data_IF_646183353304
#
_entry.id   IF_646183353304
#
_cell.length_a   1.000
_cell.length_b   1.000
_cell.length_c   1.000
_cell.angle_alpha   90.00
_cell.angle_beta   90.00
_cell.angle_gamma   90.00
#
_symmetry.space_group_name_H-M   'P 1'
#
loop_
_entity.id
_entity.type
_entity.pdbx_description
1 polymer ?
#
# COMPACT_ATOMS: atom_id res chain seq x y z
N UNK A 1 -19.78 24.08 6.38
CA UNK A 1 -18.71 23.73 4.85
C UNK A 1 -18.47 22.13 4.90
N UNK A 2 -18.88 21.66 5.68
CA UNK A 2 -18.42 20.05 5.50
C UNK A 2 -19.29 19.16 5.40
N UNK A 3 -20.83 19.28 4.91
CA UNK A 3 -21.93 18.72 4.42
C UNK A 3 -21.62 18.21 3.08
N UNK A 4 -22.17 16.97 2.87
CA UNK A 4 -21.41 16.54 1.26
C UNK A 4 -22.50 17.74 0.26
N UNK A 5 -23.61 17.90 0.81
CA UNK A 5 -24.66 18.92 -0.18
C UNK A 5 -24.41 20.10 -0.30
N UNK A 6 -23.15 20.78 0.66
CA UNK A 6 -23.08 21.94 0.87
C UNK A 6 -22.22 22.72 -0.45
N UNK A 7 -21.54 22.02 -1.45
CA UNK A 7 -21.77 22.49 -2.90
C UNK A 7 -22.90 23.04 -3.53
N UNK A 8 -23.79 21.69 -3.93
CA UNK A 8 -25.05 21.55 -4.39
C UNK A 8 -25.93 23.63 -4.18
N UNK A 9 -25.84 23.58 -2.25
CA UNK A 9 -26.66 24.73 -1.76
C UNK A 9 -26.20 25.65 -2.35
N UNK A 10 -24.66 26.16 -2.39
CA UNK A 10 -23.73 27.15 -2.79
C UNK A 10 -24.12 27.74 -4.13
N UNK A 11 -23.98 26.27 -5.09
CA UNK A 11 -24.60 26.65 -6.56
C UNK A 11 -25.78 27.26 -6.63
N UNK A 12 -27.31 26.48 -5.86
CA UNK A 12 -28.35 27.31 -6.12
C UNK A 12 -28.45 28.52 -5.53
N UNK A 13 -27.92 28.68 -4.02
CA UNK A 13 -27.92 30.00 -3.88
C UNK A 13 -27.28 31.14 -4.95
N UNK A 14 -25.96 30.58 -5.68
CA UNK A 14 -25.57 31.59 -6.98
C UNK A 14 -26.20 31.96 -7.96
N UNK A 15 -27.60 30.73 -8.42
CA UNK A 15 -27.77 30.73 -9.41
C UNK A 15 -29.51 31.64 -8.78
N UNK A 16 -29.83 32.04 -7.57
CA UNK A 16 -30.65 32.70 -7.13
C UNK A 16 -32.11 31.29 -7.41
N UNK A 17 -31.73 30.30 -7.37
CA UNK A 17 -32.76 28.82 -8.03
C UNK A 17 -32.61 28.84 -6.38
N UNK A 18 -33.99 28.30 -5.95
CA UNK A 18 -35.06 27.94 -4.46
C UNK A 18 -34.90 26.44 -5.00
N UNK A 19 -34.52 25.59 -3.44
CA UNK A 19 -34.10 23.82 -3.96
C UNK A 19 -35.75 23.70 -4.24
N UNK A 20 -36.78 24.07 -3.97
CA UNK A 20 -38.11 23.33 -4.00
C UNK A 20 -38.29 23.55 -5.49
N UNK A 21 -37.88 24.73 -6.05
CA UNK A 21 -38.10 25.04 -8.09
C UNK A 21 -37.28 23.99 -8.68
N UNK A 22 -36.04 23.40 -8.18
CA UNK A 22 -35.57 22.48 -8.80
C UNK A 22 -36.65 21.10 -9.16
N UNK A 23 -36.79 20.78 -10.47
CA UNK A 23 -37.48 19.87 -11.04
C UNK A 23 -36.57 18.29 -10.97
N UNK A 24 -37.36 17.29 -10.92
CA UNK A 24 -37.12 15.91 -10.65
C UNK A 24 -36.48 15.73 -12.16
N UNK A 25 -35.41 15.06 -12.26
CA UNK A 25 -35.13 14.10 -14.09
C UNK A 25 -36.08 13.05 -14.79
N UNK A 26 -36.57 13.42 -15.44
CA UNK A 26 -38.22 12.32 -15.48
C UNK A 26 -36.63 10.85 -16.16
N UNK A 27 -36.80 10.05 -14.95
CA UNK A 27 -36.27 8.81 -15.71
C UNK A 27 -36.98 7.76 -15.69
N UNK A 28 -37.54 6.89 -17.31
CA UNK A 28 -38.59 6.45 -17.58
C UNK A 28 -38.15 4.78 -16.70
N UNK A 29 -39.39 4.65 -16.07
CA UNK A 29 -39.50 3.10 -14.94
C UNK A 29 -39.00 3.38 -13.43
N UNK A 30 -38.96 4.75 -13.34
CA UNK A 30 -38.95 4.77 -11.96
C UNK A 30 -40.21 5.73 -11.74
N UNK A 31 -41.12 5.79 -12.15
CA UNK A 31 -42.67 6.35 -11.89
C UNK A 31 -42.96 6.18 -10.64
N UNK A 32 -42.81 5.19 -9.18
CA UNK A 32 -42.79 4.93 -7.87
C UNK A 32 -41.06 4.84 -7.39
N UNK A 33 -41.29 5.63 -6.59
CA UNK A 33 -40.08 5.19 -5.47
C UNK A 33 -40.64 4.11 -4.43
N UNK A 34 -39.80 2.94 -4.13
CA UNK A 34 -40.37 1.95 -3.49
C UNK A 34 -40.26 2.49 -2.03
N UNK A 35 -40.95 1.82 -1.10
CA UNK A 35 -41.00 2.64 0.26
C UNK A 35 -39.97 2.11 1.00
N UNK A 36 -39.30 1.16 0.78
CA UNK A 36 -38.23 0.99 1.02
C UNK A 36 -37.10 1.92 1.15
N UNK A 37 -37.46 2.36 -0.32
CA UNK A 37 -36.30 3.41 -0.75
C UNK A 37 -36.26 4.48 -0.07
N UNK A 38 -37.65 4.87 -0.10
CA UNK A 38 -38.16 5.69 0.56
C UNK A 38 -37.80 6.38 2.40
N UNK A 39 -38.43 5.14 2.79
CA UNK A 39 -37.71 5.09 4.12
C UNK A 39 -35.76 4.76 4.71
N UNK A 40 -35.41 4.52 3.57
CA UNK A 40 -33.95 4.27 3.82
C UNK A 40 -33.19 5.54 3.46
N UNK A 41 -33.58 6.58 2.47
CA UNK A 41 -33.24 8.10 2.18
C UNK A 41 -33.76 8.33 3.29
N UNK A 42 -34.69 8.66 4.50
CA UNK A 42 -34.86 9.37 5.21
C UNK A 42 -33.72 8.86 6.08
N UNK A 43 -33.61 7.47 6.71
CA UNK A 43 -32.91 6.97 7.71
C UNK A 43 -31.23 7.92 6.92
N UNK A 44 -30.89 7.06 6.11
CA UNK A 44 -29.82 8.49 5.65
C UNK A 44 -29.33 10.01 5.71
N UNK A 45 -30.89 10.61 5.44
CA UNK A 45 -30.85 11.92 5.93
C UNK A 45 -30.69 12.29 7.03
N UNK A 46 -30.79 11.65 8.21
CA UNK A 46 -31.37 12.00 9.21
C UNK A 46 -29.49 11.56 10.14
N UNK A 47 -29.14 10.06 9.37
CA UNK A 47 -27.84 9.44 9.64
C UNK A 47 -26.92 10.85 10.12
N UNK A 48 -26.74 11.20 8.60
CA UNK A 48 -25.90 12.67 8.06
C UNK A 48 -26.25 14.20 8.37
N UNK A 49 -27.02 14.13 9.45
CA UNK A 49 -26.94 15.35 9.80
C UNK A 49 -25.93 16.19 10.38
N UNK A 50 -25.66 17.61 9.93
CA UNK A 50 -24.61 18.10 10.63
C UNK A 50 -24.14 17.66 12.24
N UNK A 51 -23.05 18.19 12.53
CA UNK A 51 -23.23 18.19 14.12
C UNK A 51 -23.47 19.11 14.89
N UNK A 52 -24.20 20.18 14.51
CA UNK A 52 -24.84 21.01 14.82
C UNK A 52 -26.43 20.88 14.82
N UNK A 53 -27.04 19.81 14.52
CA UNK A 53 -28.34 19.33 14.18
C UNK A 53 -28.46 18.45 14.51
N UNK A 54 -27.43 17.63 15.61
CA UNK A 54 -27.30 16.08 16.19
C UNK A 54 -28.30 16.02 17.36
N UNK A 55 -28.93 17.09 17.75
CA UNK A 55 -29.69 16.86 19.14
C UNK A 55 -31.49 16.69 18.56
N UNK A 56 -31.36 16.68 17.09
CA UNK A 56 -32.77 16.99 17.05
C UNK A 56 -33.06 14.95 17.08
N UNK A 57 -32.14 14.55 16.54
CA UNK A 57 -32.18 12.61 16.89
C UNK A 57 -33.13 11.86 18.29
N UNK A 58 -32.69 12.99 19.14
CA UNK A 58 -33.79 12.98 20.07
C UNK A 58 -35.17 13.33 20.01
N UNK A 59 -35.61 13.76 19.03
CA UNK A 59 -37.12 14.24 18.63
C UNK A 59 -37.36 13.34 17.18
N UNK A 60 -36.58 12.87 16.53
CA UNK A 60 -36.81 11.98 15.33
C UNK A 60 -37.44 11.14 15.74
N UNK A 61 -38.78 10.15 14.94
CA UNK A 61 -39.71 8.86 15.14
C UNK A 61 -38.42 7.75 14.85
N UNK A 62 -38.38 6.55 15.23
CA UNK A 62 -37.61 5.84 14.94
C UNK A 62 -37.63 5.47 13.52
N UNK A 63 -37.19 5.06 12.84
CA UNK A 63 -37.05 4.46 11.40
C UNK A 63 -38.25 3.34 11.08
N UNK A 64 -38.96 2.96 10.20
CA UNK A 64 -39.91 2.62 10.11
C UNK A 64 -39.03 1.10 9.67
N UNK A 65 -40.07 0.11 9.47
CA UNK A 65 -38.80 -1.22 9.77
C UNK A 65 -38.58 -1.86 8.50
N UNK A 66 -39.64 -1.28 7.09
CA UNK A 66 -38.79 -1.40 6.09
C UNK A 66 -37.64 -0.52 5.52
N UNK A 67 -37.57 0.21 6.25
CA UNK A 67 -36.06 1.09 6.12
C UNK A 67 -35.13 0.46 6.76
N UNK A 68 -35.02 -0.72 7.48
CA UNK A 68 -34.10 -1.56 8.00
C UNK A 68 -33.72 -2.85 7.39
N UNK A 69 -35.03 -3.43 6.75
CA UNK A 69 -35.01 -4.43 5.61
C UNK A 69 -33.36 -4.68 4.72
N UNK A 70 -33.12 -6.01 5.28
CA UNK A 70 -31.24 -6.10 4.33
C UNK A 70 -30.58 -5.02 5.56
N UNK A 71 -30.74 -4.65 6.30
CA UNK A 71 -29.27 -4.08 7.34
C UNK A 71 -28.78 -5.08 7.86
N UNK A 72 -27.71 -5.17 7.87
CA UNK A 72 -27.30 -6.32 9.11
C UNK A 72 -26.19 -6.08 9.98
N UNK A 73 -25.86 -5.70 11.11
CA UNK A 73 -24.95 -5.48 12.10
C UNK A 73 -24.20 -6.66 12.41
N UNK A 74 -22.99 -6.81 12.57
CA UNK A 74 -21.92 -7.98 12.95
C UNK A 74 -20.79 -7.06 13.91
N UNK A 75 -20.74 -7.30 15.03
CA UNK A 75 -19.44 -6.70 16.08
C UNK A 75 -19.16 -7.61 16.25
N UNK A 76 -17.63 -7.73 15.66
CA UNK A 76 -16.61 -8.64 16.14
C UNK A 76 -15.36 -8.26 16.73
N UNK A 77 -14.78 -8.83 17.75
CA UNK A 77 -14.03 -8.44 19.02
C UNK A 77 -12.23 -8.26 18.52
N UNK A 78 -12.38 -8.38 17.56
CA UNK A 78 -11.12 -7.85 17.20
C UNK A 78 -11.09 -7.44 15.58
N UNK A 79 -10.03 -7.02 14.67
CA UNK A 79 -9.60 -6.69 13.34
C UNK A 79 -9.39 -8.05 12.76
N UNK A 80 -9.03 -9.01 13.25
CA UNK A 80 -8.72 -10.00 12.84
C UNK A 80 -10.10 -10.95 12.49
N UNK A 81 -10.53 -10.64 13.55
CA UNK A 81 -11.88 -11.64 13.52
C UNK A 81 -13.09 -11.00 12.08
N UNK A 82 -13.12 -9.73 12.23
CA UNK A 82 -13.52 -8.90 11.44
C UNK A 82 -13.13 -9.05 9.97
N UNK A 83 -12.10 -9.01 9.55
CA UNK A 83 -11.23 -9.32 8.33
C UNK A 83 -11.97 -10.80 7.56
N UNK A 84 -11.71 -11.93 8.99
CA UNK A 84 -12.27 -13.17 8.56
C UNK A 84 -13.93 -13.19 8.71
N UNK A 85 -14.86 -12.57 8.99
CA UNK A 85 -16.26 -12.57 8.87
C UNK A 85 -16.50 -12.00 7.29
N UNK A 86 -15.78 -10.68 7.65
CA UNK A 86 -15.91 -10.08 5.85
C UNK A 86 -15.61 -11.31 4.71
N UNK A 87 -14.49 -11.69 4.91
CA UNK A 87 -14.10 -12.78 4.12
C UNK A 87 -15.27 -13.88 3.69
N UNK A 88 -15.29 -14.25 4.88
CA UNK A 88 -16.59 -15.33 4.69
C UNK A 88 -17.62 -14.54 3.99
N UNK A 89 -18.50 -14.20 4.50
CA UNK A 89 -19.34 -13.17 3.96
C UNK A 89 -19.53 -12.98 2.08
N UNK A 90 -18.27 -12.46 1.95
CA UNK A 90 -17.62 -12.08 0.29
C UNK A 90 -17.72 -13.38 -0.45
N UNK A 91 -16.85 -14.46 -0.03
CA UNK A 91 -17.11 -16.12 -0.40
C UNK A 91 -18.40 -16.30 -0.40
N UNK A 92 -19.18 -16.56 0.66
CA UNK A 92 -20.85 -16.91 0.62
C UNK A 92 -21.79 -16.24 -0.91
N UNK A 93 -21.46 -15.18 -0.99
CA UNK A 93 -21.83 -14.63 -2.23
C UNK A 93 -22.14 -15.82 -3.55
N UNK A 94 -20.56 -15.99 -3.35
CA UNK A 94 -19.51 -16.62 -4.69
C UNK A 94 -20.88 -17.79 -4.96
N UNK A 95 -21.22 -18.87 -3.46
CA UNK A 95 -22.03 -19.88 -3.52
C UNK A 95 -23.39 -19.51 -4.50
N UNK A 96 -23.96 -18.48 -5.02
CA UNK A 96 -25.28 -17.65 -5.46
C UNK A 96 -24.29 -17.38 -6.87
N UNK A 97 -25.11 -17.55 -7.86
CA UNK A 97 -24.78 -17.51 -9.33
C UNK A 97 -25.36 -16.18 -9.41
N UNK A 98 -24.21 -15.21 -10.51
CA UNK A 98 -24.91 -14.25 -10.94
C UNK A 98 -24.64 -13.13 -9.77
N UNK A 99 -24.38 -12.92 -8.09
CA UNK A 99 -24.39 -12.36 -7.23
C UNK A 99 -22.76 -11.33 -6.83
N UNK A 100 -22.93 -10.42 -6.88
CA UNK A 100 -21.62 -9.60 -6.59
C UNK A 100 -21.67 -8.95 -5.38
N UNK A 101 -20.33 -8.83 -4.73
CA UNK A 101 -19.82 -8.39 -3.23
C UNK A 101 -18.86 -7.42 -3.39
N UNK A 102 -19.20 -6.57 -2.48
CA UNK A 102 -17.98 -5.49 -2.31
C UNK A 102 -17.81 -5.09 -1.01
N UNK A 103 -16.76 -4.95 -0.53
CA UNK A 103 -16.16 -4.36 0.72
C UNK A 103 -16.08 -2.54 0.70
N UNK A 104 -16.42 -2.16 1.35
CA UNK A 104 -15.88 -0.30 1.09
C UNK A 104 -15.41 -0.22 2.19
N UNK A 105 -14.10 0.38 2.45
CA UNK A 105 -13.53 0.55 3.81
C UNK A 105 -12.48 1.70 3.26
N UNK A 106 -12.47 2.63 4.27
CA UNK A 106 -11.14 3.53 4.75
C UNK A 106 -9.92 3.02 4.66
N UNK A 107 -9.77 2.17 5.66
CA UNK A 107 -9.24 1.16 6.50
C UNK A 107 -8.42 0.22 5.58
N UNK A 108 -6.85 0.36 5.19
CA UNK A 108 -6.50 0.07 4.19
C UNK A 108 -5.63 -1.17 4.87
N UNK A 109 -5.47 -1.58 6.14
CA UNK A 109 -5.24 -3.07 6.87
C UNK A 109 -5.98 -3.31 6.72
N UNK A 110 -7.27 -2.94 7.01
CA UNK A 110 -8.66 -4.31 6.88
C UNK A 110 -8.76 -4.66 5.67
N UNK A 111 -8.66 -3.95 4.63
CA UNK A 111 -8.69 -4.19 3.03
C UNK A 111 -7.22 -5.44 2.56
N UNK A 112 -6.22 -5.26 2.91
CA UNK A 112 -5.21 -5.83 3.01
C UNK A 112 -5.31 -7.63 3.96
N UNK A 113 -5.63 -7.63 4.93
CA UNK A 113 -6.04 -8.60 5.71
C UNK A 113 -7.24 -9.62 5.12
N UNK A 114 -8.39 -8.88 4.54
CA UNK A 114 -9.44 -9.61 4.07
C UNK A 114 -9.35 -10.11 2.65
N UNK A 115 -8.43 -9.63 1.96
CA UNK A 115 -8.06 -9.69 0.65
C UNK A 115 -6.48 -11.17 0.42
N UNK A 116 -5.86 -10.99 1.82
CA UNK A 116 -4.97 -12.40 2.55
C UNK A 116 -5.63 -13.21 2.76
N UNK A 117 -6.50 -13.17 3.37
CA UNK A 117 -7.86 -14.39 3.98
C UNK A 117 -8.31 -14.85 2.86
N UNK A 118 -8.76 -13.87 1.84
CA UNK A 118 -9.57 -14.24 0.32
C UNK A 118 -8.56 -15.09 -0.44
N UNK A 119 -7.17 -15.14 -0.56
CA UNK A 119 -6.25 -15.71 -1.11
C UNK A 119 -6.00 -16.65 -0.52
N UNK A 120 -6.33 -17.02 0.47
CA UNK A 120 -6.15 -18.62 1.36
C UNK A 120 -6.85 -19.48 0.34
N UNK A 121 -7.97 -19.09 -0.07
CA UNK A 121 -8.56 -20.05 -0.81
C UNK A 121 -8.62 -19.73 -2.15
N UNK A 122 -7.59 -19.30 -2.35
CA UNK A 122 -6.88 -19.05 -3.94
C UNK A 122 -8.15 -18.22 -5.12
N UNK A 123 -8.85 -17.16 -4.16
CA UNK A 123 -9.72 -16.16 -4.69
C UNK A 123 -9.24 -14.70 -4.22
N UNK A 124 -8.24 -14.25 -5.62
CA UNK A 124 -7.97 -12.91 -6.03
C UNK A 124 -9.04 -11.55 -5.88
N UNK A 125 -8.75 -10.94 -5.13
CA UNK A 125 -10.17 -10.10 -4.78
C UNK A 125 -9.45 -8.21 -5.57
N UNK A 126 -10.43 -7.97 -6.52
CA UNK A 126 -10.02 -6.25 -7.20
C UNK A 126 -9.77 -5.28 -6.10
N UNK A 127 -8.36 -5.14 -5.29
CA UNK A 127 -8.65 -3.72 -4.98
C UNK A 127 -8.75 -2.94 -5.45
N UNK A 128 -9.43 -1.92 -5.28
CA UNK A 128 -9.40 -0.63 -6.57
C UNK A 128 -8.57 0.62 -5.89
N UNK A 129 -8.15 0.58 -4.66
CA UNK A 129 -6.88 1.63 -4.24
C UNK A 129 -5.73 0.88 -4.46
N UNK A 130 -5.75 -0.11 -5.03
CA UNK A 130 -3.92 -1.16 -5.06
C UNK A 130 -3.23 -1.24 -3.70
N UNK A 131 -1.65 -1.78 -4.29
CA UNK A 131 -0.86 -1.80 -2.76
C UNK A 131 -0.01 -0.54 -3.01
N UNK A 132 0.06 -0.21 -2.17
CA UNK A 132 1.39 1.14 -2.49
C UNK A 132 2.69 0.64 -2.17
N UNK A 133 3.49 1.79 -3.57
CA UNK A 133 4.64 0.69 -4.63
C UNK A 133 5.30 0.93 -3.05
N UNK A 134 5.98 1.25 -1.88
CA UNK A 134 6.64 1.03 -0.28
C UNK A 134 6.42 -0.19 -0.28
N UNK A 135 5.43 -1.01 -0.27
CA UNK A 135 4.86 -2.03 -0.02
C UNK A 135 5.17 -3.54 -0.59
N UNK A 136 5.27 -3.01 -2.10
CA UNK A 136 5.48 -4.03 -3.06
C UNK A 136 7.13 -4.51 -2.48
N UNK A 137 7.43 -5.44 -3.39
CA UNK A 137 8.79 -6.22 -3.63
C UNK A 137 9.95 -5.26 -3.74
N UNK A 138 9.72 -4.94 -4.76
CA UNK A 138 10.47 -3.78 -5.85
C UNK A 138 10.79 -2.75 -4.79
N UNK A 139 9.48 -2.04 -4.61
CA UNK A 139 9.63 -0.61 -3.57
C UNK A 139 10.13 -0.70 -2.58
N UNK A 140 10.01 -2.09 -1.50
CA UNK A 140 10.60 -2.17 0.00
C UNK A 140 11.57 -2.78 -0.63
N UNK A 141 12.66 -3.19 -1.44
CA UNK A 141 13.86 -3.24 -2.03
C UNK A 141 14.99 -2.31 -2.07
N UNK A 142 14.31 -1.28 -2.74
CA UNK A 142 14.60 -0.17 -3.35
C UNK A 142 15.23 0.90 -1.81
N UNK A 143 13.90 0.71 -1.42
CA UNK A 143 13.71 1.88 0.36
C UNK A 143 15.29 1.08 1.07
N UNK A 144 14.66 -0.32 1.68
CA UNK A 144 15.86 -1.17 1.98
C UNK A 144 17.30 -1.26 1.48
N UNK A 145 17.70 -1.42 0.11
CA UNK A 145 19.03 -0.84 -0.47
C UNK A 145 19.66 0.55 0.06
N UNK A 146 19.01 1.71 0.19
CA UNK A 146 19.35 2.63 0.11
C UNK A 146 19.52 2.92 2.02
N UNK A 147 18.76 2.36 2.52
CA UNK A 147 18.60 2.52 4.05
C UNK A 147 20.10 1.64 4.82
N UNK A 148 20.08 0.75 4.20
CA UNK A 148 21.82 -0.09 4.32
C UNK A 148 22.94 0.31 4.24
N UNK A 149 22.98 1.35 3.31
CA UNK A 149 24.18 2.27 3.00
C UNK A 149 24.39 3.58 3.98
N UNK A 150 22.63 4.07 4.26
CA UNK A 150 22.81 5.25 4.87
C UNK A 150 23.14 5.27 6.11
N UNK A 151 22.57 4.25 7.02
CA UNK A 151 22.53 3.24 7.99
C UNK A 151 23.86 2.20 8.49
N UNK A 152 25.09 2.92 7.53
CA UNK A 152 26.17 2.23 7.84
C UNK A 152 26.67 0.38 8.03
N UNK A 153 25.75 0.01 7.30
CA UNK A 153 25.34 -1.52 7.11
C UNK A 153 24.92 -1.99 8.93
N UNK A 154 24.04 -1.29 9.40
CA UNK A 154 23.48 -1.31 10.79
C UNK A 154 23.02 -2.98 10.76
N UNK A 155 23.20 -3.94 12.02
CA UNK A 155 22.61 -4.98 11.96
C UNK A 155 21.02 -5.29 11.64
N UNK A 156 19.97 -4.33 11.92
CA UNK A 156 19.12 -3.92 11.97
C UNK A 156 18.69 -4.13 10.19
N UNK A 157 19.38 -3.13 9.40
CA UNK A 157 19.14 -2.49 8.13
C UNK A 157 19.59 -3.93 7.21
N UNK A 158 20.91 -4.20 7.67
CA UNK A 158 21.58 -5.87 7.03
C UNK A 158 20.50 -6.46 7.10
N UNK A 159 19.96 -7.09 8.39
CA UNK A 159 19.30 -8.40 8.32
C UNK A 159 17.71 -8.18 7.01
N UNK A 160 17.09 -6.70 7.43
CA UNK A 160 16.01 -6.42 6.78
C UNK A 160 15.87 -6.90 5.21
N UNK A 161 17.29 -6.01 4.65
CA UNK A 161 17.73 -6.12 3.08
C UNK A 161 18.32 -7.83 2.84
N UNK A 162 18.93 -8.52 3.89
CA UNK A 162 19.23 -9.57 3.34
C UNK A 162 18.45 -10.66 3.66
N UNK A 163 16.99 -10.75 4.37
CA UNK A 163 16.16 -11.85 4.09
C UNK A 163 14.73 -11.25 3.21
N UNK A 164 15.35 -10.17 2.17
CA UNK A 164 14.29 -9.81 1.75
C UNK A 164 14.54 -10.85 0.28
N UNK A 165 13.25 -11.14 -0.20
CA UNK A 165 13.33 -12.15 -1.20
C UNK A 165 14.26 -11.76 -2.50
N UNK A 166 14.31 -10.30 -3.00
CA UNK A 166 14.77 -10.44 -4.26
C UNK A 166 16.58 -10.40 -3.94
N UNK A 167 17.25 -10.39 -2.45
CA UNK A 167 18.72 -10.17 -2.21
C UNK A 167 19.18 -11.64 -2.60
N UNK A 168 20.40 -11.39 -3.55
CA UNK A 168 21.37 -12.35 -3.93
C UNK A 168 22.65 -12.02 -4.09
N UNK A 169 23.23 -10.28 -4.27
CA UNK A 169 24.22 -10.39 -4.22
C UNK A 169 25.29 -10.93 -5.31
N UNK A 170 24.56 -11.22 -6.31
CA UNK A 170 25.36 -11.89 -7.94
C UNK A 170 25.66 -13.95 -7.41
N UNK A 171 25.04 -14.18 -6.24
CA UNK A 171 24.93 -15.62 -5.54
C UNK A 171 24.00 -16.25 -6.23
N UNK A 172 24.32 -17.71 -5.31
CA UNK A 172 22.94 -18.65 -5.34
C UNK A 172 21.60 -18.19 -4.59
N UNK A 173 20.28 -17.74 -4.64
CA UNK A 173 19.66 -17.09 -3.97
C UNK A 173 19.92 -17.85 -2.05
N UNK A 174 19.78 -19.13 -2.15
CA UNK A 174 19.95 -20.23 -1.15
C UNK A 174 21.72 -19.77 -0.28
N UNK A 175 22.60 -20.28 -1.25
CA UNK A 175 23.61 -19.40 -0.43
C UNK A 175 24.15 -18.38 0.36
N UNK A 176 23.12 -17.39 -0.25
CA UNK A 176 23.29 -15.67 -0.22
C UNK A 176 22.51 -16.22 1.34
N UNK A 177 21.18 -16.50 1.58
CA UNK A 177 20.53 -16.90 3.07
C UNK A 177 21.16 -17.57 3.70
N UNK A 178 21.66 -18.89 3.69
CA UNK A 178 22.81 -18.85 4.57
C UNK A 178 23.87 -18.04 4.87
N UNK A 179 24.81 -17.45 4.43
CA UNK A 179 25.37 -16.21 4.57
C UNK A 179 25.01 -15.75 5.27
N UNK A 180 23.80 -15.05 5.01
CA UNK A 180 22.96 -13.86 6.17
C UNK A 180 22.57 -14.33 7.58
N UNK A 181 22.31 -15.90 7.51
CA UNK A 181 21.53 -16.25 8.93
C UNK A 181 22.76 -16.57 10.00
N UNK A 182 24.23 -17.39 8.80
CA UNK A 182 25.58 -17.17 9.92
C UNK A 182 26.19 -16.27 10.31
N UNK A 183 25.97 -14.83 9.63
CA UNK A 183 26.20 -13.24 9.85
C UNK A 183 25.54 -13.47 11.09
N UNK A 184 24.08 -13.36 11.10
CA UNK A 184 23.37 -13.22 12.01
C UNK A 184 23.34 -14.16 13.41
N UNK A 185 24.03 -15.11 13.44
CA UNK A 185 23.88 -15.80 14.63
C UNK A 185 25.54 -15.74 15.23
N UNK A 186 26.35 -15.49 14.16
CA UNK A 186 27.53 -14.72 14.64
C UNK A 186 28.09 -13.52 15.25
N UNK A 187 27.80 -12.59 14.55
CA UNK A 187 28.15 -11.15 14.17
C UNK A 187 26.73 -9.96 14.86
N UNK A 188 25.38 -10.19 14.89
CA UNK A 188 24.76 -9.06 14.06
C UNK A 188 23.91 -8.99 15.77
N UNK A 189 23.62 -10.42 16.24
CA UNK A 189 22.93 -10.81 17.33
C UNK A 189 23.73 -10.53 18.59
N UNK A 190 25.13 -9.99 18.56
CA UNK A 190 26.42 -10.05 19.61
C UNK A 190 26.14 -8.09 20.01
N UNK A 191 26.91 -7.94 20.79
CA UNK A 191 27.31 -6.62 20.69
C UNK A 191 27.41 -5.94 19.39
N UNK A 192 26.70 -4.37 19.19
CA UNK A 192 26.56 -3.83 17.94
C UNK A 192 27.80 -3.87 17.55
N UNK A 193 28.33 -3.62 16.27
CA UNK A 193 29.76 -3.78 15.42
C UNK A 193 29.58 -2.77 15.42
N UNK A 194 30.67 -1.60 14.98
CA UNK A 194 30.92 -0.43 14.58
C UNK A 194 30.81 -0.05 13.24
N UNK A 195 29.82 0.74 12.84
CA UNK A 195 30.03 1.31 11.12
C UNK A 195 30.47 0.96 10.26
N UNK A 196 29.79 0.31 9.33
CA UNK A 196 30.53 0.18 8.20
C UNK A 196 30.72 -1.54 8.14
N UNK A 197 31.20 -1.64 6.91
CA UNK A 197 31.82 -3.41 6.78
C UNK A 197 32.69 -3.62 7.54
N UNK A 198 33.66 -2.84 7.92
CA UNK A 198 35.61 -3.08 8.98
C UNK A 198 34.60 -3.17 10.08
N UNK A 199 33.26 -2.76 10.55
CA UNK A 199 33.01 -3.36 12.06
C UNK A 199 32.04 -4.54 11.82
N UNK A 200 31.75 -4.92 11.03
CA UNK A 200 31.23 -6.27 10.40
C UNK A 200 32.04 -6.96 10.38
N UNK A 201 33.31 -7.30 9.91
CA UNK A 201 34.54 -7.75 9.54
C UNK A 201 35.44 -8.18 11.42
N UNK A 202 35.25 -7.10 11.79
CA UNK A 202 36.10 -6.95 12.98
C UNK A 202 35.11 -7.91 13.85
N UNK A 203 34.07 -8.03 14.04
CA UNK A 203 33.51 -8.91 14.48
C UNK A 203 33.14 -10.63 14.47
N UNK A 204 34.12 -11.06 13.49
CA UNK A 204 34.06 -12.14 12.81
C UNK A 204 35.51 -13.06 13.37
N UNK A 205 35.04 -14.31 14.03
CA UNK A 205 36.09 -15.37 14.07
C UNK A 205 36.34 -15.81 13.62
N UNK A 206 37.58 -17.04 13.66
CA UNK A 206 38.39 -17.50 12.76
C UNK A 206 37.12 -18.59 12.08
N UNK A 207 36.33 -19.11 12.85
CA UNK A 207 35.28 -20.52 12.21
C UNK A 207 34.30 -19.55 11.26
N UNK A 208 33.97 -18.05 11.38
CA UNK A 208 33.30 -17.63 10.33
C UNK A 208 34.33 -16.82 9.19
N UNK A 209 35.38 -16.43 9.85
CA UNK A 209 36.68 -16.11 8.36
C UNK A 209 35.67 -16.03 7.32
N UNK A 210 35.06 -17.05 6.45
CA UNK A 210 34.85 -17.29 5.40
C UNK A 210 33.82 -16.59 5.05
N UNK A 211 32.89 -16.15 5.73
CA UNK A 211 31.88 -15.02 5.42
C UNK A 211 32.68 -13.76 4.92
N UNK A 212 34.26 -13.24 5.00
CA UNK A 212 34.57 -11.90 4.65
C UNK A 212 34.55 -11.70 3.33
N UNK A 213 35.11 -12.46 2.18
CA UNK A 213 34.73 -12.16 0.67
C UNK A 213 33.35 -12.09 0.58
N UNK A 214 32.01 -12.30 0.90
CA UNK A 214 30.63 -11.61 0.79
C UNK A 214 30.58 -10.20 1.03
N UNK A 215 31.28 -10.14 2.44
CA UNK A 215 31.19 -8.28 3.11
C UNK A 215 31.97 -7.56 2.26
N UNK A 216 33.10 -7.89 1.86
CA UNK A 216 34.27 -7.47 0.76
C UNK A 216 33.08 -6.73 -0.63
N UNK A 217 32.55 -7.76 -1.64
CA UNK A 217 31.66 -7.50 -2.16
C UNK A 217 30.49 -6.80 -2.24
N UNK A 218 29.76 -6.64 -0.52
CA UNK A 218 28.93 -5.84 -0.62
C UNK A 218 29.45 -4.76 -0.60
N UNK A 219 30.71 -4.69 0.30
CA UNK A 219 30.98 -3.04 0.25
C UNK A 219 31.74 -2.22 -1.04
N UNK A 220 32.58 -3.42 -1.60
CA UNK A 220 32.80 -2.40 -3.65
C UNK A 220 30.57 -2.43 -3.96
N UNK A 221 30.16 -3.48 -4.05
CA UNK A 221 28.82 -3.20 -4.73
C UNK A 221 28.14 -1.67 -4.01
N UNK A 222 28.48 -1.19 -3.02
CA UNK A 222 27.79 -0.33 -2.21
C UNK A 222 28.69 0.84 -2.52
N UNK A 223 30.01 0.74 -2.80
CA UNK A 223 30.84 2.06 -2.83
C UNK A 223 30.59 3.64 -3.76
N UNK A 224 29.74 3.77 -4.78
CA UNK A 224 29.44 4.64 -4.88
C UNK A 224 28.54 5.47 -4.68
N UNK A 225 27.24 4.81 -3.99
CA UNK A 225 25.93 5.12 -3.29
C UNK A 225 26.76 6.17 -2.02
N UNK A 226 27.72 4.86 -1.32
CA UNK A 226 28.18 5.25 -0.12
C UNK A 226 28.78 6.91 -0.10
N UNK A 227 29.83 6.96 -1.36
CA UNK A 227 30.38 8.37 -1.30
C UNK A 227 29.51 9.32 -1.60
N UNK A 228 28.55 9.05 -2.77
CA UNK A 228 27.61 10.09 -2.44
C UNK A 228 26.54 10.23 -1.40
N UNK A 229 26.56 9.25 -0.77
CA UNK A 229 25.15 9.76 0.66
C UNK A 229 26.17 10.86 1.82
N UNK A 230 27.62 10.82 1.39
CA UNK A 230 28.45 11.43 2.39
C UNK A 230 28.44 13.37 1.76
N UNK A 231 28.45 13.39 0.78
CA UNK A 231 28.09 14.23 -0.37
C UNK A 231 27.79 15.25 0.25
N UNK A 232 27.85 16.74 0.89
CA UNK A 232 27.03 17.95 1.32
C UNK A 232 26.11 18.14 0.10
N UNK A 233 26.40 17.94 -1.22
CA UNK A 233 25.76 18.55 -2.30
C UNK A 233 26.10 17.53 -3.56
N UNK A 234 25.06 17.04 -4.18
CA UNK A 234 24.82 16.02 -5.08
C UNK A 234 23.97 16.08 -6.12
N UNK A 235 23.90 15.83 -7.32
CA UNK A 235 22.76 15.96 -8.06
C UNK A 235 21.67 14.78 -7.84
N UNK A 236 20.36 14.75 -7.83
CA UNK A 236 19.58 13.64 -7.53
C UNK A 236 19.58 12.83 -8.44
N UNK A 237 19.90 13.11 -9.84
CA UNK A 237 20.60 12.16 -10.98
C UNK A 237 21.39 11.22 -10.33
N UNK A 238 22.80 11.63 -9.89
CA UNK A 238 23.98 11.05 -9.56
C UNK A 238 23.37 9.57 -8.23
N UNK A 239 22.54 10.67 -7.38
CA UNK A 239 22.24 9.67 -6.00
C UNK A 239 21.26 8.43 -6.91
N UNK A 240 20.19 8.89 -7.76
CA UNK A 240 19.23 7.58 -8.26
C UNK A 240 20.09 6.98 -8.91
N UNK A 241 20.75 7.15 -10.05
CA UNK A 241 21.92 6.07 -10.45
C UNK A 241 22.48 5.53 -9.73
N UNK A 242 23.33 5.74 -9.05
CA UNK A 242 24.17 5.18 -7.89
C UNK A 242 23.18 3.70 -7.07
N UNK A 243 22.02 4.25 -6.70
CA UNK A 243 21.04 3.53 -5.84
C UNK A 243 20.60 2.40 -6.43
N UNK A 244 19.96 2.84 -7.74
CA UNK A 244 19.59 1.59 -8.36
C UNK A 244 20.94 0.66 -9.13
N UNK A 245 21.71 1.25 -9.41
CA UNK A 245 23.43 0.48 -10.26
C UNK A 245 23.22 -0.73 -8.65
N UNK A 246 23.20 0.08 -7.58
CA UNK A 246 23.65 -0.88 -6.10
C UNK A 246 22.51 -2.08 -6.53
N UNK A 247 21.07 -1.64 -5.80
CA UNK A 247 19.42 -2.43 -6.18
C UNK A 247 20.04 -3.53 -6.89
N UNK A 248 20.30 -3.15 -8.01
CA UNK A 248 20.32 -3.92 -9.59
C UNK A 248 21.56 -5.01 -8.99
N UNK A 249 22.71 -4.80 -8.58
CA UNK A 249 23.56 -5.74 -8.39
C UNK A 249 23.56 -5.87 -7.11
N UNK A 250 22.92 -6.07 -5.98
CA UNK A 250 22.21 -6.62 -5.08
C UNK A 250 21.17 -7.32 -5.11
N UNK A 251 20.35 -7.42 -6.46
CA UNK A 251 18.86 -8.11 -7.00
C UNK A 251 19.93 -9.20 -7.72
N UNK A 252 21.11 -9.39 -8.33
CA UNK A 252 21.26 -10.03 -9.03
C UNK A 252 21.46 -11.21 -8.27
N UNK A 253 21.45 -12.67 -8.84
CA UNK A 253 21.29 -14.12 -8.98
C UNK A 253 22.69 -14.81 -9.81
N UNK A 254 22.87 -15.87 -9.46
CA UNK A 254 23.93 -16.75 -10.47
C UNK A 254 23.38 -16.69 -11.59
N UNK A 255 21.91 -17.17 -11.52
CA UNK A 255 21.15 -17.87 -12.74
C UNK A 255 20.72 -16.40 -13.79
N UNK A 256 20.12 -15.35 -12.77
CA UNK A 256 19.75 -13.80 -13.60
C UNK A 256 20.04 -12.53 -13.06
N UNK A 257 20.21 -11.46 -13.81
CA UNK A 257 20.79 -10.59 -14.07
C UNK A 257 19.54 -9.54 -12.76
N UNK A 258 20.01 -8.85 -11.78
CA UNK A 258 19.38 -7.81 -10.96
C UNK A 258 18.26 -6.89 -11.83
N UNK A 259 18.01 -6.34 -12.95
CA UNK A 259 17.33 -5.74 -13.80
C UNK A 259 16.11 -6.75 -13.78
N UNK A 260 16.49 -7.73 -14.65
CA UNK A 260 15.43 -8.79 -14.92
C UNK A 260 14.66 -9.23 -13.32
N UNK A 261 15.32 -9.20 -12.47
CA UNK A 261 14.38 -9.85 -10.96
C UNK A 261 13.98 -8.18 -10.44
N UNK A 262 14.48 -7.04 -10.32
CA UNK A 262 13.84 -5.84 -10.14
C UNK A 262 12.60 -5.82 -10.38
N UNK A 263 12.97 -5.42 -11.83
CA UNK A 263 11.78 -4.92 -12.80
C UNK A 263 10.75 -5.86 -13.06
N UNK A 264 10.70 -6.87 -12.75
CA UNK A 264 9.78 -8.09 -12.77
C UNK A 264 8.19 -7.92 -12.71
N UNK A 265 7.29 -8.13 -13.54
CA UNK A 265 5.93 -7.70 -13.24
C UNK A 265 5.63 -6.61 -13.18
N UNK A 266 4.61 -6.00 -12.62
CA UNK A 266 3.71 -5.41 -12.46
C UNK A 266 3.69 -4.12 -11.27
N UNK A 267 4.00 -4.80 -10.18
CA UNK A 267 5.17 -4.36 -9.25
C UNK A 267 6.62 -3.77 -9.59
N UNK A 268 7.47 -4.30 -10.71
CA UNK A 268 8.48 -4.20 -10.97
C UNK A 268 8.40 -2.91 -12.19
N UNK A 269 7.10 -2.89 -13.21
CA UNK A 269 7.06 -1.87 -13.75
C UNK A 269 6.77 -0.61 -13.58
N UNK A 270 5.51 -1.35 -12.24
CA UNK A 270 5.74 0.33 -12.01
C UNK A 270 6.94 0.98 -10.54
N UNK A 271 7.76 0.26 -10.20
CA UNK A 271 8.88 0.58 -9.19
C UNK A 271 9.60 1.59 -10.37
N UNK A 272 9.92 0.69 -12.15
CA UNK A 272 10.79 1.27 -12.89
C UNK A 272 9.81 2.34 -13.72
N UNK A 273 9.02 2.71 -14.10
CA UNK A 273 8.18 3.87 -14.19
C UNK A 273 8.15 5.16 -12.69
N UNK A 274 8.28 4.73 -11.89
CA UNK A 274 8.75 5.63 -10.89
C UNK A 274 9.78 6.16 -10.44
N UNK A 275 10.84 5.50 -11.08
CA UNK A 275 12.65 6.24 -11.19
C UNK A 275 12.27 6.85 -12.78
N UNK A 276 11.85 6.40 -13.17
CA UNK A 276 12.43 7.10 -14.87
C UNK A 276 11.59 8.62 -14.41
N UNK A 277 9.89 8.70 -14.12
CA UNK A 277 9.63 9.72 -13.66
C UNK A 277 10.25 10.65 -12.65
N UNK A 278 11.12 10.46 -11.54
CA UNK A 278 12.04 10.84 -10.66
C UNK A 278 13.33 11.14 -11.73
N UNK A 279 13.91 10.58 -12.45
CA UNK A 279 15.28 10.80 -13.24
C UNK A 279 14.32 12.29 -14.59
N UNK A 280 13.70 11.65 -14.65
CA UNK A 280 12.82 13.09 -15.91
C UNK A 280 12.99 14.52 -15.02
N UNK A 281 11.91 14.36 -13.51
CA UNK A 281 12.20 15.47 -12.82
C UNK A 281 13.05 16.13 -12.38
N UNK A 282 14.26 14.90 -12.25
CA UNK A 282 15.43 14.89 -10.95
C UNK A 282 16.15 16.37 -12.11
N UNK A 283 15.94 16.98 -13.26
CA UNK A 283 17.18 18.50 -13.91
C UNK A 283 16.50 19.15 -13.53
N UNK A 284 15.20 19.38 -13.01
CA UNK A 284 14.52 21.05 -12.73
C UNK A 284 15.05 20.92 -10.86
N UNK A 285 15.19 20.06 -9.98
CA UNK A 285 15.81 19.98 -9.13
C UNK A 285 17.46 20.52 -8.87
N UNK A 286 17.66 21.47 -7.89
CA UNK A 286 18.95 21.68 -7.82
C UNK A 286 19.72 20.62 -7.16
N UNK A 287 20.89 20.85 -6.71
CA UNK A 287 21.46 20.19 -5.28
C UNK A 287 21.41 19.74 -4.26
N UNK A 288 21.22 18.43 -3.65
CA UNK A 288 20.81 18.15 -2.41
C UNK A 288 22.12 17.75 -1.38
N UNK A 289 21.67 18.06 -0.14
CA UNK A 289 22.55 16.75 0.68
C UNK A 289 22.30 14.89 0.33
N UNK A 290 23.48 14.58 0.42
CA UNK A 290 23.21 13.57 0.05
C UNK A 290 22.66 12.85 1.12
N UNK A 291 22.90 12.92 2.82
CA UNK A 291 22.32 12.33 3.49
C UNK A 291 21.25 12.50 3.83
N UNK A 292 19.99 13.38 3.12
CA UNK A 292 18.55 13.42 2.89
C UNK A 292 18.33 12.72 2.03
N UNK A 293 18.83 11.89 0.94
CA UNK A 293 18.25 11.51 -0.02
C UNK A 293 17.55 10.29 0.51
N UNK A 294 17.29 9.39 1.36
CA UNK A 294 16.98 8.14 1.95
C UNK A 294 15.46 8.83 2.15
N UNK A 295 15.33 9.90 2.81
CA UNK A 295 13.89 10.38 3.50
C UNK A 295 13.11 11.32 2.45
N UNK A 296 13.77 12.07 1.33
CA UNK A 296 13.18 12.27 0.29
C UNK A 296 12.51 11.36 -0.60
N UNK A 297 13.50 9.77 -0.90
CA UNK A 297 13.11 8.59 -1.73
C UNK A 297 11.75 8.25 -1.11
N UNK A 298 11.55 7.77 0.36
CA UNK A 298 10.45 7.74 1.13
C UNK A 298 9.38 8.68 0.74
N UNK A 299 9.59 10.03 0.80
CA UNK A 299 8.37 10.58 0.97
C UNK A 299 7.53 10.69 -0.92
N UNK A 300 8.80 10.85 -1.39
CA UNK A 300 8.58 10.84 -3.14
C UNK A 300 7.78 9.07 -3.81
N UNK A 301 8.32 8.32 -2.98
CA UNK A 301 7.29 6.85 -3.25
C UNK A 301 6.30 6.67 -2.01
N UNK A 302 5.81 7.97 -1.85
CA UNK A 302 4.54 7.86 -0.73
C UNK A 302 3.20 8.07 -1.69
N UNK A 303 1.82 7.76 -1.72
CA UNK A 303 0.99 8.01 -2.47
C UNK A 303 1.53 7.24 -3.61
N UNK A 304 2.39 6.66 -3.91
CA UNK A 304 2.01 5.54 -5.56
C UNK A 304 1.58 4.61 -5.65
N UNK A 305 0.85 3.97 -6.00
CA UNK A 305 0.17 2.47 -6.09
C UNK A 305 0.38 1.38 -7.44
N UNK A 306 0.71 0.30 -7.43
CA UNK A 306 0.56 -0.84 -8.24
C UNK A 306 -0.84 -1.08 -7.90
N UNK A 307 -1.24 -1.04 -9.38
CA UNK A 307 -3.41 -1.59 -9.04
C UNK A 307 -2.60 -2.57 -10.43
N UNK A 308 -2.89 -3.78 -10.09
CA UNK A 308 -2.74 -5.25 -11.11
C UNK A 308 -4.19 -4.60 -12.10
N UNK A 309 -3.48 -4.56 -13.68
CA UNK A 309 -4.54 -5.22 -14.73
C UNK A 309 -5.46 -5.73 -14.97
N UNK A 310 -4.73 -7.21 -14.71
CA UNK A 310 -5.88 -7.97 -14.35
C UNK A 310 -5.88 -9.26 -13.12
N UNK A 311 -6.78 -9.73 -13.10
CA UNK A 311 -6.24 -11.16 -12.11
C UNK A 311 -7.34 -10.93 -10.84
N UNK A 312 -8.43 -10.13 -10.70
CA UNK A 312 -9.34 -9.97 -9.80
C UNK A 312 -10.31 -10.58 -9.85
N UNK A 313 -11.37 -11.61 -9.35
CA UNK A 313 -12.42 -11.94 -9.42
C UNK A 313 -13.74 -11.35 -9.54
N UNK A 314 -14.13 -10.91 -10.61
CA UNK A 314 -15.20 -10.37 -11.26
C UNK A 314 -16.49 -10.16 -10.45
N UNK A 315 -16.95 -10.53 -9.57
CA UNK A 315 -17.88 -10.61 -8.88
C UNK A 315 -17.38 -9.72 -7.55
N UNK A 316 -15.86 -9.46 -7.18
CA UNK A 316 -15.85 -9.33 -5.72
C UNK A 316 -14.77 -8.63 -5.97
N UNK A 317 -15.38 -7.07 -5.17
CA UNK A 317 -14.40 -6.21 -4.80
C UNK A 317 -14.35 -5.10 -3.45
N UNK A 318 -12.83 -4.29 -3.50
CA UNK A 318 -12.40 -4.30 -2.37
C UNK A 318 -12.57 -2.17 -2.56
N UNK A 319 -13.57 -1.65 -2.24
CA UNK A 319 -13.55 -0.48 -2.93
C UNK A 319 -13.17 0.86 -1.40
N UNK A 320 -12.70 1.84 -1.90
CA UNK A 320 -12.50 3.14 -1.32
C UNK A 320 -13.39 3.78 -1.51
N UNK A 321 -13.78 5.17 -0.07
CA UNK A 321 -15.13 5.81 -0.30
C UNK A 321 -15.37 6.54 -1.55
N UNK A 322 -14.38 7.23 -2.57
CA UNK A 322 -14.55 7.71 -3.16
C UNK A 322 -14.78 6.63 -4.93
N UNK A 323 -14.01 5.37 -4.90
CA UNK A 323 -14.73 4.54 -5.77
C UNK A 323 -15.79 3.56 -5.58
N UNK A 324 -16.16 3.58 -4.00
CA UNK A 324 -17.70 3.30 -4.24
C UNK A 324 -19.01 3.96 -4.48
N UNK A 325 -18.55 5.32 -4.81
CA UNK A 325 -19.61 6.02 -5.47
C UNK A 325 -19.43 5.39 -6.73
N UNK A 326 -21.15 5.54 -7.53
CA UNK A 326 -21.93 4.93 -8.29
C UNK A 326 -21.59 3.74 -8.92
N UNK A 327 -21.20 2.84 -7.54
CA UNK A 327 -20.83 1.32 -8.17
C UNK A 327 -22.04 0.99 -7.31
N UNK A 328 -22.24 -0.52 -7.74
CA UNK A 328 -22.99 -1.20 -7.03
C UNK A 328 -22.75 -2.88 -7.06
N UNK A 329 -22.82 -3.45 -5.82
CA UNK A 329 -23.12 -4.77 -5.66
C UNK A 329 -24.60 -5.28 -4.69
N UNK A 330 -24.80 -6.40 -5.53
CA UNK A 330 -26.31 -7.10 -4.77
C UNK A 330 -26.13 -7.09 -2.88
N UNK A 331 -24.37 -7.43 -2.53
CA UNK A 331 -23.85 -7.47 -1.09
C UNK A 331 -23.29 -6.13 -1.02
N UNK A 332 -23.11 -5.07 -0.02
CA UNK A 332 -22.31 -4.16 0.26
C UNK A 332 -21.86 -4.57 1.90
N UNK A 333 -20.52 -4.41 2.00
CA UNK A 333 -20.28 -4.58 3.44
C UNK A 333 -19.32 -3.52 3.23
N UNK A 334 -19.63 -2.57 4.66
CA UNK A 334 -19.21 -1.38 5.26
C UNK A 334 -17.80 -2.61 6.40
N UNK A 335 -17.20 -1.67 6.32
CA UNK A 335 -15.86 -2.54 7.56
C UNK A 335 -15.01 -1.42 8.05
N UNK A 336 -14.61 -1.85 8.89
CA UNK A 336 -13.81 -0.22 9.73
C UNK A 336 -13.78 0.79 10.59
N UNK A 337 -15.42 0.41 10.69
CA UNK A 337 -16.46 1.70 11.65
C UNK A 337 -15.81 1.77 12.73
#
# INVERSE_FOLDING_TARGET
QTHAQHGMKVLLDRLEINPADVQLWPCPGIDEVPKVRSGRARLLRDALLPASAVDTWRQLPPPPDEALEGLRRVDCPGPDEEAGVIALMLREVLESEGKSAALVTPDRKLARRVAAEMNRWGIEIDDTAGVPLAQTPPGSFLKLAVDLVAGGFAPLQFLAIGKHPLTAAGRPVAAFRRFVRELEMSVLRGPRPAPGIDGLLAGLQDETRHLKPVLLDLEVMAAGLSELLNRPSVSLIELVGAHISFAEALAASEDMPGPARLWAGEAGEAAAGFISELLDSAASLGDLSGASYGSLFDVLMTGRAVRPRYGGHPRLAIWGLLEARLQHAELIILGGL
#
